data_IF_933520197424
#
_entry.id   IF_933520197424
#
_cell.length_a   1.000
_cell.length_b   1.000
_cell.length_c   1.000
_cell.angle_alpha   90.00
_cell.angle_beta   90.00
_cell.angle_gamma   90.00
#
_symmetry.space_group_name_H-M   'P 1'
#
loop_
_entity.id
_entity.type
_entity.pdbx_description
1 polymer ?
#
# COMPACT_ATOMS: atom_id res chain seq x y z
N UNK A 1 -7.85 0.84 -4.59
CA UNK A 1 -7.36 1.84 -5.52
C UNK A 1 -5.91 2.43 -5.45
N UNK A 2 -5.11 2.55 -4.29
CA UNK A 2 -4.02 2.19 -4.06
C UNK A 2 -3.37 1.73 -4.90
N UNK A 3 -3.12 0.11 -4.82
CA UNK A 3 -2.56 -0.97 -5.13
C UNK A 3 -3.23 -1.26 -6.81
N UNK A 4 -4.06 -1.00 -7.55
CA UNK A 4 -4.50 -0.98 -8.37
C UNK A 4 -3.83 0.25 -9.31
N UNK A 5 -3.36 1.59 -8.80
CA UNK A 5 -2.44 2.38 -9.52
C UNK A 5 -0.88 2.20 -9.47
N UNK A 6 -0.56 1.42 -8.23
CA UNK A 6 0.62 1.10 -8.04
C UNK A 6 1.42 0.14 -9.04
N UNK A 7 0.07 -0.59 -9.86
CA UNK A 7 0.59 -1.77 -10.75
C UNK A 7 0.19 -1.30 -11.92
N UNK A 8 -0.28 0.38 -12.14
CA UNK A 8 -0.27 0.80 -13.02
C UNK A 8 -1.34 0.24 -14.18
N UNK A 9 -2.87 0.73 -13.47
CA UNK A 9 -3.95 0.31 -13.64
C UNK A 9 -4.67 -1.18 -14.17
N UNK A 10 -6.07 -1.02 -14.73
CA UNK A 10 -6.58 -2.42 -15.61
C UNK A 10 -5.68 -2.57 -17.06
N UNK A 11 -5.52 -4.06 -17.22
CA UNK A 11 -5.18 -4.30 -18.55
C UNK A 11 -6.31 -4.91 -19.57
N UNK A 12 -6.85 -5.54 -18.32
CA UNK A 12 -7.74 -6.64 -19.20
C UNK A 12 -9.34 -6.85 -18.26
N UNK A 13 -9.22 -6.31 -17.36
CA UNK A 13 -10.10 -6.60 -16.08
C UNK A 13 -10.64 -5.28 -15.56
N UNK A 14 -11.81 -4.89 -14.93
CA UNK A 14 -12.36 -4.05 -14.62
C UNK A 14 -13.02 -4.17 -13.11
N UNK A 15 -13.62 -2.89 -12.72
CA UNK A 15 -14.50 -3.30 -11.14
C UNK A 15 -15.64 -4.06 -11.67
N UNK A 16 -15.75 -5.60 -11.18
CA UNK A 16 -17.21 -5.84 -11.59
C UNK A 16 -17.77 -5.90 -10.31
N UNK A 17 -19.03 -5.20 -9.74
CA UNK A 17 -20.13 -5.33 -8.69
C UNK A 17 -20.40 -6.63 -9.22
N UNK A 18 -20.00 -7.67 -8.31
CA UNK A 18 -20.30 -8.79 -7.80
C UNK A 18 -20.71 -8.87 -6.31
N UNK A 19 -22.13 -7.97 -6.41
CA UNK A 19 -22.54 -7.36 -5.12
C UNK A 19 -24.33 -7.47 -5.14
N UNK A 20 -24.79 -7.35 -3.98
CA UNK A 20 -25.95 -7.73 -3.63
C UNK A 20 -27.05 -6.69 -3.40
N UNK A 21 -28.22 -6.39 -3.33
CA UNK A 21 -28.83 -5.37 -2.64
C UNK A 21 -29.14 -6.21 -1.13
N UNK A 22 -29.55 -5.66 -0.22
CA UNK A 22 -29.84 -5.85 1.00
C UNK A 22 -31.21 -6.71 0.91
N UNK A 23 -31.44 -7.91 1.81
CA UNK A 23 -32.55 -8.37 1.49
C UNK A 23 -34.05 -7.60 1.80
N UNK A 24 -33.90 -6.43 2.33
CA UNK A 24 -35.01 -5.38 3.11
C UNK A 24 -35.12 -4.36 1.98
N UNK A 25 -34.02 -4.52 0.75
CA UNK A 25 -33.95 -3.07 -0.36
C UNK A 25 -34.26 -4.00 -1.35
N UNK A 26 -36.13 -4.55 -1.80
CA UNK A 26 -36.00 -5.20 -2.17
C UNK A 26 -37.30 -4.35 -3.58
N UNK A 27 -36.74 -3.01 -3.37
CA UNK A 27 -38.12 -2.40 -4.43
C UNK A 27 -36.80 -2.21 -5.72
N UNK A 28 -37.20 -2.42 -6.72
CA UNK A 28 -36.57 -2.25 -8.08
C UNK A 28 -35.45 -1.12 -8.40
N UNK A 29 -35.93 0.26 -7.12
CA UNK A 29 -35.22 1.50 -7.24
C UNK A 29 -34.06 1.20 -6.11
N UNK A 30 -33.57 0.29 -5.84
CA UNK A 30 -32.91 -0.08 -4.94
C UNK A 30 -31.55 -0.34 -5.72
N UNK A 31 -31.66 -1.43 -6.41
CA UNK A 31 -30.35 -1.83 -7.63
C UNK A 31 -30.11 -0.77 -8.16
N UNK A 32 -30.22 0.41 -8.39
CA UNK A 32 -29.81 2.06 -8.92
C UNK A 32 -29.17 2.24 -7.84
N UNK A 33 -30.10 2.58 -6.20
CA UNK A 33 -29.27 3.14 -5.68
C UNK A 33 -28.19 2.25 -4.76
N UNK A 34 -27.86 1.06 -4.90
CA UNK A 34 -26.88 -0.25 -4.50
C UNK A 34 -25.66 0.24 -5.92
N UNK A 35 -26.01 0.47 -6.85
CA UNK A 35 -24.56 0.51 -8.00
C UNK A 35 -24.39 2.27 -7.74
N UNK A 36 -25.03 3.31 -7.77
CA UNK A 36 -24.93 4.23 -7.96
C UNK A 36 -23.63 4.71 -6.34
N UNK A 37 -23.89 4.04 -5.36
CA UNK A 37 -23.48 4.33 -4.20
C UNK A 37 -22.04 3.19 -4.28
N UNK A 38 -21.89 1.93 -4.85
CA UNK A 38 -20.81 1.52 -5.17
C UNK A 38 -20.19 2.06 -5.88
N UNK A 39 -20.13 2.90 -7.18
CA UNK A 39 -19.85 3.36 -8.09
C UNK A 39 -19.14 4.89 -7.71
N UNK A 40 -19.52 5.97 -6.77
CA UNK A 40 -19.04 6.72 -6.48
C UNK A 40 -17.79 6.55 -5.14
N UNK A 41 -18.31 5.26 -4.41
CA UNK A 41 -17.53 5.05 -3.61
C UNK A 41 -16.05 4.72 -4.04
N UNK A 42 -16.24 3.71 -5.20
CA UNK A 42 -14.91 3.53 -5.75
C UNK A 42 -14.41 4.37 -6.48
N UNK A 43 -15.24 5.71 -7.21
CA UNK A 43 -14.33 7.07 -7.66
C UNK A 43 -13.70 7.28 -6.95
N UNK A 44 -14.25 8.12 -5.95
CA UNK A 44 -13.91 8.94 -4.47
C UNK A 44 -12.51 7.96 -4.33
N UNK A 45 -12.28 6.62 -3.84
CA UNK A 45 -11.55 5.92 -3.53
C UNK A 45 -9.97 6.20 -4.52
N UNK A 46 -10.44 6.47 -5.81
CA UNK A 46 -9.80 6.50 -7.02
C UNK A 46 -8.98 7.91 -6.35
N UNK A 47 -9.76 8.65 -6.35
CA UNK A 47 -9.12 10.51 -7.15
C UNK A 47 -8.25 10.89 -5.38
N UNK A 48 -8.49 9.59 -4.51
CA UNK A 48 -7.76 9.75 -2.97
C UNK A 48 -6.05 8.76 -3.41
N UNK A 49 -6.52 7.55 -3.24
CA UNK A 49 -5.41 7.05 -4.19
C UNK A 49 -4.38 7.11 -4.87
N UNK A 50 -4.99 8.49 -5.89
CA UNK A 50 -4.36 9.15 -7.18
C UNK A 50 -3.26 10.32 -5.90
N UNK A 51 -4.26 11.34 -5.58
CA UNK A 51 -3.35 12.39 -4.67
C UNK A 51 -2.24 11.31 -3.81
N UNK A 52 -2.87 10.76 -2.79
CA UNK A 52 -1.73 9.71 -2.20
C UNK A 52 -0.47 9.65 -3.06
N UNK A 53 -0.73 8.86 -3.91
CA UNK A 53 0.37 8.10 -4.73
C UNK A 53 1.52 9.52 -5.26
N UNK A 54 0.75 10.35 -5.78
CA UNK A 54 0.93 11.67 -6.07
C UNK A 54 1.83 13.03 -5.09
N UNK A 55 1.71 12.84 -3.79
CA UNK A 55 2.18 13.24 -2.44
C UNK A 55 3.20 12.62 -2.18
N UNK A 56 3.38 11.30 -2.66
CA UNK A 56 4.68 10.20 -2.25
C UNK A 56 4.79 10.08 -1.01
N UNK A 57 4.38 10.79 0.42
CA UNK A 57 5.01 10.99 1.56
C UNK A 57 4.87 9.30 2.25
N UNK A 58 4.11 7.73 1.43
CA UNK A 58 3.81 6.58 1.85
C UNK A 58 4.83 6.18 1.53
N UNK A 59 5.23 6.35 0.09
CA UNK A 59 6.44 6.08 -0.71
C UNK A 59 7.60 6.27 -0.18
N UNK A 60 7.71 7.32 -0.17
CA UNK A 60 8.82 7.82 0.52
C UNK A 60 9.34 7.26 2.20
N UNK A 61 8.38 7.38 2.93
CA UNK A 61 8.46 6.32 4.22
C UNK A 61 8.65 4.96 3.68
N UNK A 62 8.07 4.30 3.05
CA UNK A 62 8.67 2.91 2.60
C UNK A 62 9.86 2.60 2.19
N UNK A 63 10.52 3.19 1.23
CA UNK A 63 11.88 3.81 1.26
C UNK A 63 12.63 4.27 2.09
N UNK A 64 12.63 4.77 2.57
CA UNK A 64 13.43 5.29 3.79
C UNK A 64 13.29 4.27 5.18
N UNK A 65 12.41 3.15 5.24
CA UNK A 65 12.13 2.22 6.24
C UNK A 65 13.16 1.04 5.74
N UNK A 66 12.88 1.13 4.47
CA UNK A 66 13.88 -0.25 3.73
C UNK A 66 15.37 0.08 3.31
N UNK A 67 15.72 1.75 3.84
CA UNK A 67 17.20 1.63 3.06
C UNK A 67 18.36 1.06 3.07
N UNK A 68 18.20 0.64 4.24
CA UNK A 68 19.64 -0.33 5.10
C UNK A 68 19.77 -1.44 3.88
N UNK A 69 18.34 -2.31 2.86
CA UNK A 69 18.89 -3.29 1.88
C UNK A 69 19.21 -2.59 0.36
N UNK A 70 19.27 -1.26 0.42
CA UNK A 70 20.17 -0.75 -0.56
C UNK A 70 21.61 -1.07 -0.63
N UNK A 71 22.13 -0.92 0.47
CA UNK A 71 23.61 -1.30 0.48
C UNK A 71 24.45 -2.45 0.47
N UNK A 72 25.61 -2.66 0.25
CA UNK A 72 26.13 -4.09 -0.49
C UNK A 72 26.08 -5.08 0.54
N UNK A 73 25.38 -5.41 1.42
CA UNK A 73 25.48 -6.71 2.12
C UNK A 73 23.66 -7.10 1.83
N UNK A 74 23.01 -6.03 2.15
CA UNK A 74 21.63 -6.09 1.96
C UNK A 74 21.35 -6.46 0.34
N UNK A 75 21.87 -5.96 -0.59
CA UNK A 75 21.94 -6.30 -1.84
C UNK A 75 22.68 -7.45 -2.48
N UNK A 76 23.36 -8.10 -1.95
CA UNK A 76 24.33 -9.47 -1.83
C UNK A 76 23.11 -10.69 -1.06
N UNK A 77 22.39 -10.24 -0.12
CA UNK A 77 21.34 -10.75 0.51
C UNK A 77 20.13 -11.42 -0.78
N UNK A 78 19.56 -10.09 -0.62
CA UNK A 78 19.00 -10.05 -1.92
C UNK A 78 18.46 -10.62 -3.31
N UNK A 79 20.15 -10.67 -3.48
CA UNK A 79 20.65 -11.35 -5.00
C UNK A 79 21.09 -12.92 -4.33
N UNK A 80 21.07 -13.63 -3.26
CA UNK A 80 21.10 -14.36 -2.92
C UNK A 80 22.67 -15.33 -3.18
N UNK A 81 23.48 -13.88 -3.58
CA UNK A 81 25.16 -14.25 -3.23
C UNK A 81 25.95 -13.99 -1.50
N UNK A 82 24.96 -13.81 -0.53
CA UNK A 82 25.47 -13.90 0.60
C UNK A 82 25.56 -15.24 1.01
N UNK A 83 26.15 -15.31 1.93
CA UNK A 83 26.69 -16.89 2.46
C UNK A 83 25.73 -16.40 4.61
N UNK A 84 25.62 -17.69 5.13
CA UNK A 84 25.45 -17.44 6.53
C UNK A 84 26.98 -16.87 6.62
N UNK A 85 28.15 -17.15 6.67
CA UNK A 85 29.27 -16.77 7.02
C UNK A 85 29.55 -14.98 6.92
N UNK A 86 29.22 -14.70 5.52
CA UNK A 86 29.75 -13.14 5.70
C UNK A 86 28.36 -12.90 6.19
N UNK A 87 27.16 -13.24 6.85
CA UNK A 87 26.14 -12.32 7.63
C UNK A 87 26.70 -12.25 9.06
N UNK A 88 27.56 -13.63 9.89
CA UNK A 88 28.21 -13.46 10.74
C UNK A 88 29.37 -12.43 10.60
N UNK A 89 30.27 -12.31 10.08
CA UNK A 89 31.02 -11.37 9.74
C UNK A 89 31.18 -10.01 9.91
N UNK A 90 29.62 -9.72 9.14
CA UNK A 90 29.31 -8.89 9.23
C UNK A 90 28.53 -8.17 10.65
N UNK A 91 27.56 -8.93 11.13
CA UNK A 91 27.30 -8.59 12.43
C UNK A 91 28.35 -8.74 13.54
N UNK A 92 29.48 -9.35 13.96
CA UNK A 92 30.65 -9.02 14.31
C UNK A 92 31.72 -8.01 14.59
N UNK A 93 31.73 -7.39 12.92
CA UNK A 93 32.27 -5.97 13.01
C UNK A 93 31.58 -5.22 12.81
N UNK A 94 30.07 -4.77 12.72
CA UNK A 94 29.19 -3.86 13.43
C UNK A 94 28.74 -3.59 14.67
N UNK A 95 28.11 -2.58 15.42
CA UNK A 95 27.12 -1.83 16.35
C UNK A 95 26.01 -2.95 16.44
N UNK A 96 25.50 -2.69 17.44
CA UNK A 96 23.95 -2.99 17.59
C UNK A 96 23.33 -2.65 16.91
N UNK A 97 22.47 -3.14 15.66
CA UNK A 97 21.22 -2.17 15.34
C UNK A 97 20.26 -1.39 15.82
N UNK A 98 20.30 -0.15 15.14
CA UNK A 98 19.20 0.69 15.97
C UNK A 98 17.82 0.16 15.52
N UNK A 99 16.89 0.43 16.51
CA UNK A 99 15.04 -0.03 15.99
C UNK A 99 15.38 1.36 15.68
N UNK A 100 13.96 1.45 14.64
CA UNK A 100 13.36 2.44 13.91
C UNK A 100 11.78 2.20 14.07
N UNK A 101 11.14 3.26 14.93
CA UNK A 101 9.62 3.21 15.16
C UNK A 101 9.10 3.26 13.36
N UNK A 102 7.84 2.16 13.63
CA UNK A 102 6.83 1.59 12.57
C UNK A 102 5.82 3.01 11.77
N UNK A 103 5.76 4.14 12.81
CA UNK A 103 4.99 5.34 12.95
C UNK A 103 3.94 4.70 12.52
N UNK A 104 2.88 3.99 13.23
CA UNK A 104 1.84 3.26 12.86
C UNK A 104 0.72 4.68 12.84
N UNK A 105 0.82 5.57 13.71
CA UNK A 105 -0.11 5.96 14.44
C UNK A 105 -0.27 7.49 13.32
N UNK A 106 0.96 8.14 13.18
CA UNK A 106 1.14 8.75 12.09
C UNK A 106 0.65 8.51 10.50
N UNK A 107 1.20 7.49 10.44
CA UNK A 107 0.77 6.72 8.82
C UNK A 107 -1.05 6.74 8.88
N UNK A 108 -1.35 6.24 9.64
CA UNK A 108 -3.07 6.06 9.84
C UNK A 108 -3.51 7.73 9.93
N UNK A 109 -2.97 9.07 10.26
CA UNK A 109 -3.28 9.65 10.42
C UNK A 109 -3.38 10.81 9.06
N UNK A 110 -1.60 10.54 8.37
CA UNK A 110 -1.28 10.80 6.95
C UNK A 110 -2.73 10.05 6.31
N UNK A 111 -3.19 9.17 6.05
CA UNK A 111 -4.45 8.44 5.38
C UNK A 111 -5.44 9.08 5.26
N UNK A 112 -6.09 9.38 6.70
CA UNK A 112 -7.13 10.60 6.78
C UNK A 112 -7.04 11.93 6.28
N UNK A 113 -5.77 12.00 6.07
CA UNK A 113 -5.58 13.95 5.54
C UNK A 113 -6.43 13.81 4.32
N UNK A 114 -6.13 12.78 3.49
CA UNK A 114 -6.53 12.43 2.25
C UNK A 114 -8.01 12.16 1.93
N UNK A 115 -8.79 12.03 3.02
CA UNK A 115 -10.29 11.24 2.93
C UNK A 115 -10.69 12.68 3.63
N UNK A 116 -10.17 13.34 4.34
CA UNK A 116 -11.18 14.29 5.14
C UNK A 116 -11.27 15.59 4.27
#
# INVERSE_FOLDING_TARGET
MLELLAMGGFRTGGLNFDAKVRRQSHEPVDLFHAHIGGMDAFAKGLEIAHAIREDGRLDRFMADRYAGWSGDLGRSVAEGRASLADCDAYVRSNAEPARHSGRQEFLENLINEFVL
#
